data_IF_429499226239
#
_entry.id   IF_429499226239
#
_cell.length_a   1.000
_cell.length_b   1.000
_cell.length_c   1.000
_cell.angle_alpha   90.00
_cell.angle_beta   90.00
_cell.angle_gamma   90.00
#
_symmetry.space_group_name_H-M   'P 1'
#
loop_
_entity.id
_entity.type
_entity.pdbx_description
1 polymer ?
#
# COMPACT_ATOMS: atom_id res chain seq x y z
N UNK A 1 -28.89 -20.16 37.92
CA UNK A 1 -28.71 -18.97 37.48
C UNK A 1 -29.67 -18.20 36.92
N UNK A 2 -30.50 -17.30 37.12
CA UNK A 2 -31.16 -16.08 37.17
C UNK A 2 -31.84 -16.36 35.71
N UNK A 3 -33.07 -16.79 35.29
CA UNK A 3 -33.92 -16.64 34.19
C UNK A 3 -34.08 -15.17 33.96
N UNK A 4 -34.01 -13.81 34.75
CA UNK A 4 -33.91 -12.99 34.58
C UNK A 4 -32.16 -12.29 34.16
N UNK A 5 -31.13 -13.14 34.10
CA UNK A 5 -30.04 -12.92 33.30
C UNK A 5 -29.53 -13.42 31.85
N UNK A 6 -30.83 -14.50 31.58
CA UNK A 6 -30.65 -15.49 30.57
C UNK A 6 -31.30 -14.39 29.51
N UNK A 7 -32.48 -13.93 29.97
CA UNK A 7 -33.10 -12.85 29.17
C UNK A 7 -32.27 -11.37 28.71
N UNK A 8 -30.97 -10.60 29.47
CA UNK A 8 -30.28 -9.75 29.62
C UNK A 8 -29.57 -10.23 28.57
N UNK A 9 -28.60 -11.65 28.49
CA UNK A 9 -27.76 -12.04 27.86
C UNK A 9 -28.28 -12.33 26.12
N UNK A 10 -29.47 -12.58 26.06
CA UNK A 10 -29.93 -13.07 24.76
C UNK A 10 -30.18 -11.26 23.96
N UNK A 11 -30.76 -10.56 24.59
CA UNK A 11 -31.01 -8.99 24.23
C UNK A 11 -29.60 -8.31 23.86
N UNK A 12 -28.46 -8.63 24.29
CA UNK A 12 -27.32 -7.65 24.24
C UNK A 12 -26.56 -8.59 22.93
N UNK A 13 -26.72 -9.64 23.21
CA UNK A 13 -26.25 -10.41 21.82
C UNK A 13 -26.71 -10.55 20.74
N UNK A 14 -28.52 -10.20 20.50
CA UNK A 14 -28.99 -9.63 19.69
C UNK A 14 -28.17 -8.34 18.98
N UNK A 15 -27.94 -6.96 19.95
CA UNK A 15 -27.58 -6.26 19.71
C UNK A 15 -25.99 -5.75 18.63
N UNK A 16 -25.57 -6.93 19.20
CA UNK A 16 -24.33 -7.31 18.64
C UNK A 16 -23.89 -7.79 17.29
N UNK A 17 -24.89 -8.78 17.04
CA UNK A 17 -24.95 -8.87 16.25
C UNK A 17 -25.77 -8.46 14.73
N UNK A 18 -26.85 -7.65 15.43
CA UNK A 18 -28.03 -6.18 14.73
C UNK A 18 -26.33 -5.24 13.95
N UNK A 19 -25.99 -4.97 14.96
CA UNK A 19 -25.15 -4.15 14.32
C UNK A 19 -23.66 -4.43 13.90
N UNK A 20 -23.12 -5.93 13.96
CA UNK A 20 -22.15 -6.37 12.97
C UNK A 20 -22.67 -6.36 11.83
N UNK A 21 -23.97 -6.85 11.52
CA UNK A 21 -24.64 -7.13 10.16
C UNK A 21 -24.64 -5.84 9.65
N UNK A 22 -24.91 -4.58 10.27
CA UNK A 22 -25.09 -3.44 9.50
C UNK A 22 -23.75 -2.97 8.66
N UNK A 23 -22.82 -2.79 10.19
CA UNK A 23 -20.99 -2.43 9.62
C UNK A 23 -20.81 -2.91 8.24
N UNK A 24 -21.36 -4.60 8.36
CA UNK A 24 -20.32 -5.41 7.13
C UNK A 24 -21.04 -5.62 6.02
N UNK A 25 -22.58 -5.26 5.99
CA UNK A 25 -23.03 -4.67 4.68
C UNK A 25 -22.66 -2.82 4.44
N UNK A 26 -22.27 -2.39 4.63
CA UNK A 26 -21.71 -1.13 4.63
C UNK A 26 -20.06 -1.20 4.06
N UNK A 27 -19.42 -1.70 4.97
CA UNK A 27 -17.55 -2.02 4.67
C UNK A 27 -17.27 -2.96 3.08
N UNK A 28 -18.79 -3.64 2.94
CA UNK A 28 -18.43 -4.66 1.41
C UNK A 28 -19.75 -3.36 0.00
N UNK A 29 -20.09 -2.53 0.44
CA UNK A 29 -20.56 -1.70 -0.62
C UNK A 29 -19.18 -0.73 -0.93
N UNK A 30 -18.30 -0.10 0.34
CA UNK A 30 -17.23 0.33 -0.10
C UNK A 30 -16.02 -0.28 -0.86
N UNK A 31 -16.02 -1.54 -1.20
CA UNK A 31 -14.71 -2.21 -1.55
C UNK A 31 -15.36 -2.41 -3.43
N UNK A 32 -16.52 -1.96 -3.90
CA UNK A 32 -16.68 -2.02 -5.53
C UNK A 32 -16.23 -1.10 -6.23
N UNK A 33 -15.92 0.18 -5.60
CA UNK A 33 -16.22 1.55 -6.86
C UNK A 33 -14.25 1.56 -6.68
N UNK A 34 -13.47 0.53 -6.53
CA UNK A 34 -11.98 0.92 -6.90
C UNK A 34 -11.32 -0.22 -7.76
N UNK A 35 -12.08 -0.80 -8.63
CA UNK A 35 -11.84 -1.87 -9.64
C UNK A 35 -11.78 -1.32 -11.03
N UNK A 36 -12.37 -0.06 -11.71
CA UNK A 36 -11.54 1.08 -12.68
C UNK A 36 -10.04 0.84 -13.23
N UNK A 37 -9.27 0.28 -12.73
CA UNK A 37 -7.98 0.13 -13.69
C UNK A 37 -8.27 -0.30 -14.53
N UNK A 38 -8.79 0.04 -15.91
CA UNK A 38 -7.99 0.36 -17.19
C UNK A 38 -7.94 -1.02 -18.12
N UNK A 39 -8.93 -1.44 -17.96
CA UNK A 39 -8.66 -2.99 -19.20
C UNK A 39 -9.56 -2.14 -20.45
N UNK A 40 -8.73 -1.45 -20.78
CA UNK A 40 -8.94 -0.84 -22.68
C UNK A 40 -7.18 -1.71 -23.23
N UNK A 41 -7.82 -3.30 -23.56
CA UNK A 41 -6.92 -4.02 -24.47
C UNK A 41 -7.87 -4.99 -24.94
N UNK A 42 -9.12 -4.70 -25.48
CA UNK A 42 -9.26 -4.85 -27.14
C UNK A 42 -8.91 -6.51 -27.19
N UNK A 43 -10.13 -6.65 -26.98
CA UNK A 43 -10.64 -8.19 -27.73
C UNK A 43 -12.14 -7.66 -28.63
N UNK A 44 -11.65 -7.44 -29.74
CA UNK A 44 -12.66 -7.25 -30.73
C UNK A 44 -12.78 -8.73 -31.67
N UNK A 45 -13.92 -9.80 -30.97
CA UNK A 45 -14.22 -10.95 -32.00
C UNK A 45 -15.02 -10.79 -32.88
N UNK A 46 -14.38 -10.04 -34.15
CA UNK A 46 -15.04 -9.98 -35.58
C UNK A 46 -14.88 -11.25 -36.38
N UNK A 47 -15.94 -11.95 -35.98
CA UNK A 47 -16.25 -13.74 -36.43
C UNK A 47 -16.64 -12.89 -38.07
N UNK A 48 -15.55 -12.60 -39.00
CA UNK A 48 -15.47 -12.34 -40.51
C UNK A 48 -14.88 -13.80 -41.27
N UNK A 49 -15.21 -15.06 -41.67
CA UNK A 49 -14.59 -15.77 -43.08
C UNK A 49 -14.21 -14.61 -43.87
N UNK A 50 -12.87 -14.83 -44.35
CA UNK A 50 -12.33 -14.10 -45.30
C UNK A 50 -11.16 -14.76 -45.82
N UNK A 51 -10.48 -15.04 -46.74
CA UNK A 51 -10.01 -16.27 -47.48
C UNK A 51 -8.00 -15.93 -47.49
N UNK A 52 -7.39 -17.17 -47.20
CA UNK A 52 -6.33 -18.07 -47.15
C UNK A 52 -5.66 -17.25 -48.40
N UNK A 53 -4.75 -15.47 -48.44
CA UNK A 53 -3.57 -15.01 -49.18
C UNK A 53 -2.98 -15.24 -48.53
N UNK A 54 -1.79 -15.67 -49.04
CA UNK A 54 -0.06 -16.02 -48.33
C UNK A 54 0.48 -14.41 -48.54
N UNK A 55 0.39 -13.99 -47.41
CA UNK A 55 1.11 -12.25 -47.38
C UNK A 55 2.27 -12.97 -46.37
N UNK A 56 3.73 -11.84 -47.18
CA UNK A 56 5.27 -12.50 -46.63
C UNK A 56 5.17 -12.42 -45.19
N UNK A 57 5.69 -13.47 -44.48
CA UNK A 57 6.12 -13.45 -43.26
C UNK A 57 7.10 -11.95 -42.71
N UNK A 58 6.70 -10.87 -42.25
CA UNK A 58 7.58 -9.94 -41.79
C UNK A 58 8.22 -10.66 -40.76
N UNK A 59 9.72 -10.37 -40.99
CA UNK A 59 10.11 -10.02 -39.62
C UNK A 59 9.91 -9.72 -38.75
N UNK A 60 9.56 -9.43 -37.44
CA UNK A 60 9.37 -8.90 -36.39
C UNK A 60 10.66 -8.83 -35.61
N UNK A 61 11.05 -8.07 -35.93
CA UNK A 61 12.73 -7.37 -35.23
C UNK A 61 11.96 -7.27 -33.51
N UNK A 62 12.28 -8.28 -32.93
CA UNK A 62 12.86 -8.23 -31.32
C UNK A 62 13.52 -7.00 -31.03
N UNK A 63 12.89 -6.27 -30.90
CA UNK A 63 13.69 -5.09 -29.88
C UNK A 63 14.03 -5.61 -28.40
N UNK A 64 15.00 -6.51 -28.34
CA UNK A 64 15.63 -6.49 -26.87
C UNK A 64 15.78 -5.13 -26.22
N UNK A 65 15.15 -4.96 -25.56
CA UNK A 65 14.85 -3.79 -24.47
C UNK A 65 15.74 -4.04 -23.52
N UNK A 66 17.65 -2.98 -23.75
CA UNK A 66 18.39 -3.09 -23.08
C UNK A 66 18.09 -3.38 -21.57
N UNK A 67 18.88 -4.21 -20.86
CA UNK A 67 17.98 -4.34 -19.20
C UNK A 67 19.45 -3.48 -18.60
N UNK A 68 18.53 -2.44 -17.87
CA UNK A 68 19.64 -1.47 -16.82
C UNK A 68 20.30 -2.34 -15.65
N UNK A 69 19.50 -2.91 -15.04
CA UNK A 69 19.61 -3.41 -13.78
C UNK A 69 19.70 -5.57 -14.20
N UNK A 70 20.11 -6.11 -12.96
CA UNK A 70 19.84 -7.24 -12.54
C UNK A 70 18.18 -7.64 -12.16
N UNK A 71 17.44 -8.49 -12.06
CA UNK A 71 15.98 -8.40 -11.13
C UNK A 71 16.66 -8.61 -9.62
N UNK A 72 15.66 -7.92 -8.83
CA UNK A 72 16.14 -8.33 -7.49
C UNK A 72 16.85 -7.42 -7.07
N UNK A 73 18.34 -7.23 -8.05
CA UNK A 73 19.01 -6.28 -7.01
C UNK A 73 18.53 -5.09 -6.51
N UNK A 74 19.05 -4.41 -5.46
CA UNK A 74 18.58 -3.08 -4.63
C UNK A 74 19.47 -2.54 -4.67
N UNK A 75 19.76 -0.97 -4.69
CA UNK A 75 20.67 0.17 -4.61
C UNK A 75 20.12 1.32 -3.68
N UNK A 76 21.11 1.58 -2.64
CA UNK A 76 20.83 2.91 -2.39
C UNK A 76 20.41 3.95 -3.31
N UNK A 77 19.04 4.80 -2.29
CA UNK A 77 19.11 5.80 -3.67
C UNK A 77 18.57 7.45 -2.95
N UNK A 78 18.35 8.43 -3.54
CA UNK A 78 17.67 9.95 -2.61
C UNK A 78 16.69 10.02 -3.61
N UNK A 79 15.42 10.24 -2.86
CA UNK A 79 14.26 10.83 -2.84
C UNK A 79 14.17 12.30 -3.49
N UNK A 80 12.95 12.48 -4.26
CA UNK A 80 12.80 14.49 -4.36
C UNK A 80 13.17 15.24 -3.43
N UNK A 81 12.56 14.36 -1.64
CA UNK A 81 12.41 15.21 -1.10
C UNK A 81 14.51 15.11 -0.13
N UNK A 82 15.05 14.74 -1.10
CA UNK A 82 16.85 14.37 -0.28
C UNK A 82 16.58 13.25 1.08
N UNK A 83 15.58 12.40 0.89
CA UNK A 83 16.02 11.35 1.53
C UNK A 83 16.53 9.78 1.55
N UNK A 84 17.68 9.05 2.27
CA UNK A 84 17.69 8.35 2.00
C UNK A 84 17.35 7.65 1.91
N UNK A 85 16.87 6.23 0.41
CA UNK A 85 15.74 5.50 0.37
C UNK A 85 16.78 3.93 -0.27
N UNK A 86 15.94 2.88 -0.57
CA UNK A 86 16.33 1.94 -1.80
C UNK A 86 15.26 2.28 -2.91
N UNK A 87 15.86 1.39 -3.98
CA UNK A 87 15.66 0.98 -5.14
C UNK A 87 15.68 -0.25 -5.69
N UNK A 88 14.35 -1.16 -6.08
CA UNK A 88 14.46 -2.73 -6.55
C UNK A 88 14.33 -2.42 -8.29
N UNK A 89 15.76 -3.33 -8.58
CA UNK A 89 15.16 -3.83 -10.32
C UNK A 89 13.86 -4.96 -10.46
N UNK A 90 13.27 -4.38 -10.97
CA UNK A 90 11.80 -5.25 -11.38
C UNK A 90 11.83 -5.62 -13.23
N UNK A 91 12.05 -6.41 -14.18
CA UNK A 91 11.82 -6.73 -15.36
C UNK A 91 13.19 -5.77 -15.65
N UNK A 92 14.25 -6.10 -15.52
CA UNK A 92 15.11 -5.10 -15.85
C UNK A 92 14.96 -3.25 -15.75
N UNK A 93 14.11 -2.72 -15.26
CA UNK A 93 13.68 -1.30 -15.09
C UNK A 93 13.94 -1.02 -13.49
N UNK A 94 14.57 -0.30 -13.54
CA UNK A 94 14.51 0.17 -11.53
C UNK A 94 13.43 1.29 -11.05
N UNK A 95 12.73 0.85 -9.95
CA UNK A 95 11.85 1.58 -9.72
C UNK A 95 12.25 2.62 -9.16
N UNK A 96 10.90 3.01 -8.25
CA UNK A 96 10.80 4.73 -7.97
C UNK A 96 11.96 4.39 -6.82
N UNK A 97 12.56 5.57 -6.15
CA UNK A 97 12.81 5.29 -4.71
C UNK A 97 12.19 5.07 -3.76
N UNK A 98 12.02 4.31 -2.54
CA UNK A 98 11.32 4.01 -2.02
C UNK A 98 11.95 4.45 -0.50
N UNK A 99 11.28 5.41 0.66
CA UNK A 99 11.76 6.19 1.93
C UNK A 99 10.98 5.37 2.88
N UNK A 100 11.52 4.32 3.60
CA UNK A 100 10.49 3.71 4.71
C UNK A 100 10.05 4.61 5.55
N UNK A 101 8.84 4.61 5.80
CA UNK A 101 8.83 6.42 7.24
C UNK A 101 8.03 5.48 8.26
N UNK A 102 8.71 5.93 9.53
CA UNK A 102 8.36 4.98 10.89
C UNK A 102 7.21 6.18 11.64
N UNK A 103 7.84 7.44 11.27
CA UNK A 103 6.57 8.37 11.53
C UNK A 103 6.31 9.25 10.59
N UNK A 104 5.30 10.09 11.26
CA UNK A 104 4.66 11.56 10.03
C UNK A 104 5.95 12.82 10.20
N UNK A 105 6.79 12.80 9.45
CA UNK A 105 7.48 14.29 9.55
C UNK A 105 7.04 15.37 10.46
N UNK A 106 8.05 15.61 11.43
CA UNK A 106 7.39 16.78 12.28
C UNK A 106 6.29 16.49 13.10
N UNK A 107 6.11 15.42 13.64
CA UNK A 107 5.32 14.76 14.61
C UNK A 107 5.97 14.80 16.02
N UNK A 108 5.57 14.61 16.63
CA UNK A 108 5.70 15.20 18.65
C UNK A 108 5.20 14.03 19.06
N UNK A 109 6.12 13.18 19.85
CA UNK A 109 5.61 12.17 20.90
C UNK A 109 6.51 12.22 22.00
N UNK A 110 5.62 12.21 23.04
CA UNK A 110 5.84 12.53 24.46
C UNK A 110 6.91 10.98 24.68
N UNK A 111 8.21 11.59 25.80
CA UNK A 111 9.14 10.74 25.90
C UNK A 111 9.76 10.98 27.31
N UNK A 112 9.86 9.64 27.99
CA UNK A 112 10.58 10.05 29.28
C UNK A 112 11.73 10.28 29.11
N UNK A 113 12.57 11.53 29.95
CA UNK A 113 13.50 12.24 30.34
C UNK A 113 14.47 11.32 31.22
N UNK A 114 15.64 10.42 30.76
CA UNK A 114 16.05 9.23 31.76
C UNK A 114 15.85 9.18 33.27
N UNK A 115 15.73 10.26 33.92
CA UNK A 115 15.05 10.07 35.11
C UNK A 115 13.73 9.96 35.92
N UNK A 116 13.68 9.09 35.12
CA UNK A 116 12.06 9.11 34.73
C UNK A 116 10.64 9.60 35.76
N UNK A 117 11.20 10.97 36.21
CA UNK A 117 9.95 11.86 36.08
C UNK A 117 9.90 13.04 35.63
N UNK A 118 10.91 13.22 34.89
CA UNK A 118 10.73 14.30 33.61
C UNK A 118 10.14 13.86 32.55
N UNK A 119 9.44 14.80 31.98
CA UNK A 119 8.76 13.95 30.59
C UNK A 119 9.46 15.05 30.09
N UNK A 120 9.96 14.46 28.36
CA UNK A 120 9.73 15.59 27.21
C UNK A 120 9.20 15.30 25.98
N UNK A 121 9.56 15.64 25.15
CA UNK A 121 8.98 15.14 23.62
C UNK A 121 10.66 15.15 22.48
N UNK A 122 10.22 14.04 21.92
CA UNK A 122 10.94 13.80 20.45
C UNK A 122 9.81 13.77 19.42
N UNK A 123 10.72 14.68 18.08
CA UNK A 123 10.60 15.03 16.92
C UNK A 123 10.50 14.19 15.96
N UNK A 124 9.91 13.84 15.06
CA UNK A 124 10.17 12.91 13.74
C UNK A 124 10.84 13.67 12.42
N UNK A 125 11.82 13.38 12.43
CA UNK A 125 12.27 13.99 10.99
C UNK A 125 11.99 14.04 9.94
N UNK A 126 12.72 15.17 8.83
CA UNK A 126 11.81 15.37 7.77
C UNK A 126 11.44 14.42 7.19
N UNK A 127 12.62 13.60 6.90
CA UNK A 127 12.37 11.96 5.88
C UNK A 127 11.56 10.97 6.85
N UNK A 128 10.74 11.37 7.70
CA UNK A 128 10.13 10.23 8.56
C UNK A 128 10.54 9.19 8.95
N UNK A 129 12.19 9.09 9.32
CA UNK A 129 12.68 7.51 9.19
C UNK A 129 13.46 7.77 10.84
N UNK A 130 13.35 8.57 11.52
CA UNK A 130 13.90 8.70 12.69
C UNK A 130 13.45 9.83 14.01
N UNK A 131 13.64 9.23 14.65
CA UNK A 131 12.71 10.49 15.88
C UNK A 131 14.41 11.28 16.12
N UNK A 132 14.34 12.28 16.91
CA UNK A 132 15.25 12.98 17.71
C UNK A 132 15.54 12.43 18.99
N UNK A 133 16.40 12.60 19.75
CA UNK A 133 16.47 12.64 20.65
C UNK A 133 15.22 13.40 21.57
N UNK A 134 15.39 12.86 22.99
CA UNK A 134 14.15 13.46 24.19
C UNK A 134 14.60 14.74 24.48
N UNK A 135 13.67 15.80 24.41
CA UNK A 135 14.02 17.24 25.07
C UNK A 135 13.16 17.43 25.68
N UNK A 136 13.30 18.62 26.78
CA UNK A 136 12.53 18.65 27.72
C UNK A 136 11.40 20.19 27.03
N UNK A 137 10.58 19.65 27.26
CA UNK A 137 8.96 20.52 25.88
C UNK A 137 8.85 21.65 27.40
#
# INVERSE_FOLDING_TARGET
MNLKYLFLILIIIGLFVGVGLLIYKNFYESKSEDLDLNSNNFYKTEEHNLPINNEPKQAYIEQTKKQECVDGQTISCVDEKNCPGKKTCVLGTWLNCYVERICTPKEKKICALGDGCNFGYKECNECGTGWSECKRG
#
